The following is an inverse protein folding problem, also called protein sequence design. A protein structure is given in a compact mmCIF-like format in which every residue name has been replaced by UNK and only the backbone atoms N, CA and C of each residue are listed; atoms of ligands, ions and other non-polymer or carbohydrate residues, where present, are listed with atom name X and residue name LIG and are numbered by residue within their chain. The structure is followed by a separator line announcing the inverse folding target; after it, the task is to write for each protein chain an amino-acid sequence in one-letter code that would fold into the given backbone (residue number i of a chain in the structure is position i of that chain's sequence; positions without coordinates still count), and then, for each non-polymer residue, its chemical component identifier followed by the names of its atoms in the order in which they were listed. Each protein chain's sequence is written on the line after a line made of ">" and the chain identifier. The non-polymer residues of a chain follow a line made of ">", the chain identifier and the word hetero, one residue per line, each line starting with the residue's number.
data_IF_013773485027
#
_entry.id   IF_013773485027
#
_cell.length_a   1.000
_cell.length_b   1.000
_cell.length_c   1.000
_cell.angle_alpha   90.00
_cell.angle_beta   90.00
_cell.angle_gamma   90.00
#
_symmetry.space_group_name_H-M   'P 1'
#
loop_
_entity.id
_entity.type
_entity.pdbx_description
1 polymer ?
#
# COMPACT_ATOMS: atom_id res chain seq x y z
N UNK A 1 46.98 3.89 -7.13
CA UNK A 1 45.80 4.37 -7.70
C UNK A 1 44.95 5.70 -7.20
N UNK A 2 45.49 6.52 -8.19
CA UNK A 2 44.86 7.99 -7.75
C UNK A 2 43.35 7.56 -6.95
N UNK A 3 42.11 8.46 -6.08
CA UNK A 3 41.70 8.36 -5.72
C UNK A 3 39.99 8.25 -6.47
N UNK A 4 40.32 8.77 -7.60
CA UNK A 4 39.95 9.38 -8.74
C UNK A 4 39.48 7.78 -9.89
N UNK A 5 40.98 7.66 -9.85
CA UNK A 5 41.34 6.04 -10.31
C UNK A 5 40.55 5.05 -10.28
N UNK A 6 40.62 4.91 -8.97
CA UNK A 6 39.73 3.86 -7.97
C UNK A 6 38.16 3.84 -8.77
N UNK A 7 37.99 4.88 -8.57
CA UNK A 7 36.56 5.06 -8.38
C UNK A 7 35.52 4.90 -10.06
N UNK A 8 36.61 5.40 -11.34
CA UNK A 8 35.95 4.94 -12.34
C UNK A 8 36.31 3.65 -12.78
N UNK A 9 37.14 2.98 -11.85
CA UNK A 9 37.77 1.23 -11.96
C UNK A 9 36.70 0.45 -11.87
N UNK A 10 35.86 0.99 -10.31
CA UNK A 10 34.74 0.73 -9.81
C UNK A 10 33.40 0.92 -10.75
N UNK A 11 33.45 1.82 -11.24
CA UNK A 11 32.18 1.87 -11.96
C UNK A 11 32.16 1.10 -13.43
N UNK A 12 33.48 0.94 -14.24
CA UNK A 12 33.85 0.20 -15.11
C UNK A 12 33.23 -1.28 -15.02
N UNK A 13 33.58 -1.53 -13.85
CA UNK A 13 33.44 -3.07 -13.39
C UNK A 13 32.14 -3.63 -12.95
N UNK A 14 31.47 -2.31 -12.41
CA UNK A 14 30.26 -2.88 -11.78
C UNK A 14 29.60 -2.48 -12.98
N UNK A 15 29.50 -2.01 -14.25
CA UNK A 15 29.20 -1.84 -15.97
C UNK A 15 28.97 -3.14 -16.24
N UNK A 16 29.93 -3.95 -16.33
CA UNK A 16 30.47 -5.10 -16.59
C UNK A 16 29.29 -6.15 -16.14
N UNK A 17 29.83 -6.06 -14.92
CA UNK A 17 28.99 -7.19 -13.39
C UNK A 17 27.19 -6.94 -14.18
N UNK A 18 27.28 -5.78 -14.10
CA UNK A 18 25.57 -5.55 -14.67
C UNK A 18 24.92 -6.29 -15.50
N UNK A 19 25.88 -6.05 -16.93
CA UNK A 19 25.49 -7.24 -18.26
C UNK A 19 25.59 -8.27 -17.84
N UNK A 20 26.46 -8.76 -17.11
CA UNK A 20 26.31 -10.08 -17.27
C UNK A 20 24.97 -11.04 -16.37
N UNK A 21 24.53 -9.74 -15.60
CA UNK A 21 23.06 -10.49 -14.62
C UNK A 21 22.21 -10.76 -15.64
N UNK A 22 22.09 -10.42 -16.91
CA UNK A 22 21.01 -11.35 -18.26
C UNK A 22 21.13 -12.31 -18.43
N UNK A 23 22.25 -12.79 -17.92
CA UNK A 23 22.92 -14.48 -18.13
C UNK A 23 23.08 -15.37 -17.34
N UNK A 24 23.30 -14.19 -15.98
CA UNK A 24 23.86 -15.54 -14.62
C UNK A 24 22.39 -15.22 -13.79
N UNK A 25 21.55 -14.65 -13.88
CA UNK A 25 20.09 -15.13 -13.16
C UNK A 25 19.65 -15.10 -13.88
N UNK A 26 18.29 -16.93 -13.71
CA UNK A 26 17.47 -17.36 -13.94
C UNK A 26 16.34 -16.31 -14.01
N UNK A 27 15.50 -15.32 -13.33
CA UNK A 27 14.93 -13.74 -13.47
C UNK A 27 15.14 -13.25 -14.54
N UNK A 28 16.31 -12.87 -14.32
CA UNK A 28 16.89 -10.98 -15.08
C UNK A 28 16.85 -12.04 -16.64
N UNK A 29 17.29 -13.42 -16.84
CA UNK A 29 17.11 -13.99 -18.23
C UNK A 29 15.84 -14.37 -18.75
N UNK A 30 14.87 -14.73 -18.18
CA UNK A 30 13.73 -15.21 -18.10
C UNK A 30 13.09 -13.69 -18.57
N UNK A 31 13.23 -12.44 -18.10
CA UNK A 31 12.88 -11.27 -18.48
C UNK A 31 13.31 -10.52 -19.82
N UNK A 32 14.64 -10.93 -19.85
CA UNK A 32 15.44 -10.17 -21.00
C UNK A 32 15.97 -9.20 -20.70
N UNK A 33 16.06 -8.86 -19.33
CA UNK A 33 16.67 -7.65 -18.78
C UNK A 33 17.85 -7.77 -17.64
N UNK A 34 18.37 -6.49 -17.32
CA UNK A 34 19.27 -6.63 -16.28
C UNK A 34 18.53 -6.78 -14.87
N UNK A 35 19.38 -6.96 -13.64
CA UNK A 35 19.31 -7.00 -12.46
C UNK A 35 18.97 -5.62 -12.22
N UNK A 36 17.99 -5.24 -11.44
CA UNK A 36 17.30 -4.00 -10.84
C UNK A 36 18.22 -3.33 -9.96
N UNK A 37 18.24 -4.27 -9.12
CA UNK A 37 19.22 -4.07 -7.89
C UNK A 37 21.15 -3.79 -8.10
N UNK A 38 21.63 -4.71 -8.95
CA UNK A 38 22.71 -3.63 -9.42
C UNK A 38 22.65 -2.61 -10.39
N UNK A 39 21.60 -2.52 -11.25
CA UNK A 39 21.71 -1.27 -11.31
C UNK A 39 21.27 -0.21 -10.98
N UNK A 40 20.98 -0.18 -9.53
CA UNK A 40 20.63 0.78 -8.70
C UNK A 40 22.36 0.80 -8.19
N UNK A 41 22.98 0.27 -7.78
CA UNK A 41 24.11 0.23 -7.93
C UNK A 41 25.13 0.92 -8.35
N UNK A 42 24.97 0.44 -9.60
CA UNK A 42 25.70 1.15 -10.75
C UNK A 42 25.82 2.51 -10.81
N UNK A 43 24.41 3.10 -11.00
CA UNK A 43 23.78 4.45 -10.85
C UNK A 43 24.54 5.33 -9.09
N UNK A 44 24.56 4.58 -8.36
CA UNK A 44 25.43 4.93 -6.98
C UNK A 44 26.63 5.54 -7.32
N UNK A 45 27.82 4.15 -7.86
CA UNK A 45 28.70 4.16 -8.08
C UNK A 45 28.95 5.48 -9.15
N UNK A 46 27.94 5.52 -10.27
CA UNK A 46 28.23 6.94 -11.21
C UNK A 46 28.13 7.97 -10.46
N UNK A 47 27.27 8.51 -9.92
CA UNK A 47 27.48 9.28 -8.87
C UNK A 47 27.76 9.41 -8.42
N UNK A 48 28.62 8.95 -7.45
CA UNK A 48 29.86 8.92 -6.63
C UNK A 48 30.95 9.44 -7.38
N UNK A 49 31.16 8.58 -8.33
CA UNK A 49 32.34 8.99 -9.44
C UNK A 49 32.37 10.65 -9.87
N UNK A 50 31.36 11.03 -10.38
CA UNK A 50 30.81 12.08 -11.06
C UNK A 50 31.06 13.35 -9.71
N UNK A 51 30.74 12.65 -8.64
CA UNK A 51 30.93 13.86 -7.23
C UNK A 51 32.21 14.03 -7.04
N UNK A 52 32.99 13.07 -6.88
CA UNK A 52 34.55 12.79 -6.48
C UNK A 52 35.89 12.83 -7.66
N UNK A 53 35.10 12.59 -8.59
CA UNK A 53 36.37 13.02 -9.69
C UNK A 53 35.93 14.33 -11.15
N UNK A 54 34.65 14.54 -10.31
CA UNK A 54 33.86 15.81 -11.82
C UNK A 54 32.66 14.90 -12.52
N UNK A 55 32.06 15.95 -12.61
CA UNK A 55 30.51 15.68 -13.62
C UNK A 55 31.07 15.13 -15.09
N UNK A 56 32.18 15.81 -15.77
CA UNK A 56 32.43 14.34 -16.85
C UNK A 56 33.84 13.42 -16.68
N UNK A 57 33.80 12.86 -14.41
CA UNK A 57 34.54 11.56 -15.15
C UNK A 57 34.46 10.44 -15.94
N UNK A 58 33.04 10.26 -16.17
CA UNK A 58 32.47 9.18 -17.07
C UNK A 58 32.57 9.63 -18.39
N UNK A 59 32.40 10.53 -18.91
CA UNK A 59 31.89 11.11 -20.24
C UNK A 59 32.67 9.74 -21.69
N UNK A 60 33.76 9.56 -21.24
CA UNK A 60 34.67 8.81 -22.09
C UNK A 60 33.80 7.38 -21.75
N UNK A 61 32.83 7.34 -20.72
CA UNK A 61 32.17 5.09 -20.85
C UNK A 61 31.47 5.62 -21.87
N UNK A 62 30.71 4.58 -22.67
CA UNK A 62 30.00 4.07 -23.64
C UNK A 62 28.75 3.74 -22.51
N UNK A 63 27.79 4.54 -22.99
CA UNK A 63 26.35 4.18 -22.03
C UNK A 63 25.72 2.84 -22.60
N UNK A 64 25.38 2.30 -20.84
CA UNK A 64 24.89 0.92 -20.59
C UNK A 64 23.19 0.97 -20.87
N UNK A 65 22.67 0.70 -22.09
CA UNK A 65 21.22 0.75 -22.33
C UNK A 65 20.82 -0.10 -21.06
N UNK A 66 20.39 0.51 -20.18
CA UNK A 66 19.71 -0.77 -18.95
C UNK A 66 18.37 0.46 -18.65
N UNK A 67 17.75 1.39 -18.60
CA UNK A 67 16.67 2.13 -18.70
C UNK A 67 16.05 2.96 -19.95
N UNK A 68 14.89 2.57 -20.48
CA UNK A 68 14.23 3.32 -21.14
C UNK A 68 14.60 4.78 -22.09
N UNK A 69 14.56 4.29 -23.29
CA UNK A 69 15.09 5.45 -24.39
C UNK A 69 13.75 7.06 -23.98
N UNK A 70 13.82 7.61 -23.53
CA UNK A 70 13.40 9.05 -23.28
C UNK A 70 13.62 9.96 -24.45
N UNK A 71 13.32 9.27 -25.81
CA UNK A 71 12.98 10.04 -26.80
C UNK A 71 11.86 10.83 -26.53
N UNK A 72 11.77 11.70 -26.53
CA UNK A 72 10.36 12.62 -26.40
C UNK A 72 9.11 12.31 -26.89
N UNK A 73 9.28 11.22 -28.20
CA UNK A 73 8.16 10.85 -28.74
C UNK A 73 7.89 9.58 -28.20
N UNK A 74 6.61 9.53 -26.77
CA UNK A 74 6.11 8.28 -26.44
C UNK A 74 6.61 7.17 -26.38
N UNK A 75 7.18 6.66 -24.47
CA UNK A 75 7.62 5.43 -24.23
C UNK A 75 7.01 4.46 -24.70
N UNK A 76 7.16 3.73 -25.86
CA UNK A 76 7.19 2.71 -26.24
C UNK A 76 7.32 1.65 -25.23
N UNK A 77 6.53 1.37 -24.40
CA UNK A 77 6.44 0.18 -23.38
C UNK A 77 6.59 -0.71 -24.37
N UNK A 78 7.74 -1.91 -24.21
CA UNK A 78 7.54 -2.78 -24.57
C UNK A 78 6.23 -3.86 -24.09
N UNK A 79 5.46 -4.38 -24.38
CA UNK A 79 3.93 -4.89 -24.01
C UNK A 79 4.51 -6.02 -23.47
N UNK A 80 5.22 -6.03 -22.17
CA UNK A 80 4.78 -7.39 -21.40
C UNK A 80 3.68 -8.22 -21.75
N UNK A 81 2.89 -8.65 -22.77
CA UNK A 81 1.86 -8.90 -22.95
C UNK A 81 1.58 -10.37 -22.05
N UNK A 82 1.63 -10.63 -20.94
CA UNK A 82 1.30 -11.21 -19.63
C UNK A 82 -0.34 -11.72 -20.32
N UNK A 83 -0.68 -11.83 -21.72
CA UNK A 83 -1.35 -12.41 -22.35
C UNK A 83 -1.49 -14.21 -21.67
N UNK A 84 -2.12 -13.98 -20.16
CA UNK A 84 -2.85 -14.83 -19.53
C UNK A 84 -3.80 -14.44 -18.18
N UNK A 85 -5.25 -14.98 -18.52
CA UNK A 85 -6.13 -14.97 -17.62
C UNK A 85 -6.00 -15.10 -16.20
N UNK A 86 -4.40 -15.41 -15.82
CA UNK A 86 -4.16 -15.54 -14.26
C UNK A 86 -3.16 -15.23 -14.12
N UNK A 87 -2.58 -13.97 -14.39
CA UNK A 87 -1.55 -13.82 -13.99
C UNK A 87 -1.39 -13.31 -12.28
N UNK A 88 -0.13 -14.17 -11.78
CA UNK A 88 -0.34 -14.03 -9.81
C UNK A 88 0.27 -12.69 -9.68
N UNK A 89 -0.17 -12.56 -8.60
CA UNK A 89 0.72 -11.42 -7.27
C UNK A 89 -0.63 -9.98 -7.62
N UNK A 90 -1.94 -9.91 -7.69
CA UNK A 90 -2.65 -9.23 -7.76
C UNK A 90 -2.29 -8.08 -6.84
N UNK A 91 -1.89 -7.64 -6.01
CA UNK A 91 -1.28 -7.19 -4.95
C UNK A 91 0.23 -6.96 -4.68
N UNK A 92 0.42 -5.59 -3.88
CA UNK A 92 1.70 -5.50 -3.60
C UNK A 92 1.90 -5.35 -2.22
N UNK A 93 2.72 -5.99 -1.20
CA UNK A 93 2.46 -5.90 0.18
C UNK A 93 3.87 -5.28 1.16
N UNK A 94 4.08 -4.20 1.10
CA UNK A 94 5.32 -4.32 2.02
C UNK A 94 5.64 -4.12 3.03
N UNK A 95 6.09 -4.30 4.04
CA UNK A 95 6.59 -3.95 5.30
C UNK A 95 7.98 -3.55 6.11
N UNK A 96 8.05 -3.55 7.35
CA UNK A 96 8.98 -3.44 8.05
C UNK A 96 8.82 -3.92 9.41
N UNK A 97 9.19 -4.99 9.60
CA UNK A 97 9.38 -5.94 11.00
C UNK A 97 10.58 -5.79 11.78
N UNK A 98 10.06 -6.45 12.80
CA UNK A 98 11.19 -6.80 14.11
C UNK A 98 11.30 -8.66 14.09
N UNK A 99 13.13 -8.42 13.99
CA UNK A 99 13.28 -10.03 14.33
C UNK A 99 13.84 -9.68 15.98
N UNK A 100 12.74 -10.77 16.24
CA UNK A 100 12.93 -11.34 17.42
C UNK A 100 14.52 -11.64 17.78
N UNK A 101 14.82 -11.06 18.75
CA UNK A 101 16.21 -11.74 19.35
C UNK A 101 16.56 -13.17 19.56
N UNK A 102 16.19 -13.79 19.07
CA UNK A 102 17.41 -15.25 19.13
C UNK A 102 19.03 -14.97 18.96
N UNK A 103 19.45 -16.06 19.84
CA UNK A 103 20.74 -15.06 20.25
C UNK A 103 21.74 -15.32 18.65
N UNK A 104 22.63 -14.38 18.90
CA UNK A 104 23.48 -13.64 17.83
C UNK A 104 23.99 -14.80 16.48
N UNK A 105 23.57 -16.02 16.42
CA UNK A 105 23.84 -16.98 15.41
C UNK A 105 22.50 -16.96 14.22
N UNK A 106 21.19 -16.60 14.81
CA UNK A 106 20.20 -17.33 14.16
C UNK A 106 19.58 -16.04 13.29
N UNK A 107 20.02 -15.10 12.98
CA UNK A 107 19.42 -14.18 11.93
C UNK A 107 19.66 -14.37 10.58
N UNK A 108 19.71 -15.52 10.63
CA UNK A 108 19.74 -15.93 8.85
C UNK A 108 18.94 -17.31 9.04
N UNK A 109 18.19 -17.98 10.30
CA UNK A 109 17.15 -18.63 10.12
C UNK A 109 16.28 -17.80 10.12
N UNK A 110 15.47 -16.63 10.63
CA UNK A 110 14.25 -16.41 10.84
C UNK A 110 14.15 -15.59 9.58
N UNK A 111 15.53 -15.17 8.97
CA UNK A 111 15.07 -14.55 7.27
C UNK A 111 14.59 -15.33 6.17
N UNK A 112 15.07 -16.60 6.76
CA UNK A 112 14.38 -17.42 6.06
C UNK A 112 13.00 -18.18 5.87
N UNK A 113 13.38 -17.92 7.18
CA UNK A 113 11.39 -18.73 7.70
C UNK A 113 10.55 -17.56 7.46
N UNK A 114 11.03 -16.50 7.28
CA UNK A 114 9.60 -15.30 6.81
C UNK A 114 9.58 -15.58 5.00
N UNK A 115 10.69 -15.20 4.77
CA UNK A 115 11.17 -15.34 3.22
C UNK A 115 10.03 -17.21 2.44
N UNK A 116 10.36 -18.05 3.66
CA UNK A 116 9.41 -19.07 3.07
C UNK A 116 8.44 -19.01 3.17
N UNK A 117 7.71 -18.29 4.63
CA UNK A 117 6.40 -18.59 5.04
C UNK A 117 5.77 -17.09 3.64
N UNK A 118 6.47 -16.51 3.16
CA UNK A 118 6.06 -15.18 1.89
C UNK A 118 5.86 -16.13 0.35
N UNK A 119 6.70 -17.04 0.47
CA UNK A 119 6.83 -17.58 -0.82
C UNK A 119 5.92 -18.51 -1.18
N UNK A 120 5.26 -19.29 -0.16
CA UNK A 120 4.30 -19.76 0.31
C UNK A 120 2.51 -19.29 -0.28
N UNK A 121 2.87 -17.94 -0.11
CA UNK A 121 1.98 -17.18 -0.64
C UNK A 121 1.92 -16.08 -1.14
N UNK A 122 3.15 -15.86 -1.98
CA UNK A 122 3.68 -15.16 -3.08
C UNK A 122 4.24 -15.53 -4.33
N UNK A 123 4.07 -14.94 -5.18
CA UNK A 123 5.03 -15.22 -6.85
C UNK A 123 5.96 -14.39 -6.90
N UNK A 124 6.27 -13.03 -6.27
CA UNK A 124 7.62 -12.85 -6.29
C UNK A 124 7.92 -12.03 -4.55
N UNK A 125 8.73 -12.52 -4.26
CA UNK A 125 9.32 -12.35 -2.59
C UNK A 125 10.82 -11.54 -2.62
N UNK A 126 11.02 -10.27 -1.57
CA UNK A 126 12.68 -9.82 -1.65
C UNK A 126 12.02 -9.49 0.15
N UNK A 127 13.23 -10.22 0.51
CA UNK A 127 13.10 -10.32 2.03
C UNK A 127 14.82 -9.31 2.32
N UNK A 128 15.07 -8.62 2.96
CA UNK A 128 16.31 -8.29 3.66
C UNK A 128 16.04 -7.90 5.15
N UNK A 129 17.45 -8.19 5.72
CA UNK A 129 17.20 -7.92 7.05
C UNK A 129 18.55 -7.61 7.41
N UNK A 130 18.08 -6.52 8.36
CA UNK A 130 19.66 -5.77 8.75
C UNK A 130 19.30 -4.55 10.16
N UNK A 131 20.40 -4.74 11.01
CA UNK A 131 20.48 -4.07 12.14
C UNK A 131 18.99 -4.54 13.07
N UNK A 132 18.81 -5.73 12.96
CA UNK A 132 17.10 -6.29 13.90
C UNK A 132 16.24 -5.91 13.29
N UNK A 133 16.05 -5.54 12.01
CA UNK A 133 14.98 -5.11 10.89
C UNK A 133 14.97 -6.08 9.70
N UNK A 134 13.47 -6.55 9.63
CA UNK A 134 13.08 -7.39 8.25
C UNK A 134 13.05 -6.16 7.79
N UNK A 135 12.79 -5.55 6.14
CA UNK A 135 11.86 -5.09 5.17
C UNK A 135 11.54 -6.46 4.09
N UNK A 136 10.10 -6.95 4.21
CA UNK A 136 9.64 -7.48 2.80
C UNK A 136 8.78 -6.93 2.14
N UNK A 137 8.83 -7.22 0.75
CA UNK A 137 7.98 -6.94 -0.40
C UNK A 137 7.65 -8.21 -0.96
N UNK A 138 6.09 -8.40 -1.16
CA UNK A 138 5.41 -9.51 -1.42
C UNK A 138 4.77 -9.42 -2.50
N UNK A 139 4.80 -9.98 -3.82
CA UNK A 139 3.35 -9.45 -4.40
C UNK A 139 2.37 -11.26 -4.50
N UNK A 140 1.26 -10.88 -3.85
CA UNK A 140 0.58 -11.76 -3.64
C UNK A 140 -1.12 -11.84 -4.12
N UNK A 141 -1.64 -12.39 -4.29
CA UNK A 141 -2.96 -12.62 -4.26
C UNK A 141 -3.52 -13.00 -3.01
N UNK A 142 -3.11 -13.06 -1.72
CA UNK A 142 -3.88 -13.43 -0.37
C UNK A 142 -2.99 -12.04 0.26
N UNK A 143 -3.62 -11.26 0.14
CA UNK A 143 -3.11 -9.62 0.80
C UNK A 143 -3.13 -9.66 2.39
N UNK A 144 -4.66 -10.53 2.54
CA UNK A 144 -4.68 -10.52 4.25
C UNK A 144 -3.51 -11.51 5.25
N UNK A 145 -3.03 -12.69 4.42
CA UNK A 145 -2.09 -13.51 5.34
C UNK A 145 -0.69 -12.85 5.09
N UNK A 146 -0.14 -12.20 4.03
CA UNK A 146 1.01 -11.22 4.06
C UNK A 146 1.00 -10.06 5.45
N UNK A 147 -0.12 -9.18 5.59
CA UNK A 147 -0.30 -8.61 6.32
C UNK A 147 -0.43 -9.30 7.37
N UNK A 148 -0.94 -10.35 8.02
CA UNK A 148 -1.16 -11.13 9.09
C UNK A 148 0.54 -11.43 9.42
N UNK A 149 1.25 -11.87 8.17
CA UNK A 149 2.62 -12.22 8.73
C UNK A 149 3.49 -11.05 9.03
N UNK A 150 3.41 -9.54 8.28
CA UNK A 150 3.58 -7.94 8.80
C UNK A 150 3.31 -7.85 10.82
N UNK A 151 2.20 -8.43 10.70
CA UNK A 151 1.83 -7.94 12.56
C UNK A 151 2.41 -8.96 13.28
N UNK A 152 2.71 -10.22 12.74
CA UNK A 152 3.52 -11.30 13.50
C UNK A 152 4.84 -11.16 14.00
N UNK A 153 5.51 -10.35 13.06
CA UNK A 153 6.90 -9.67 12.84
C UNK A 153 6.81 -7.99 13.79
N UNK A 154 5.82 -7.36 14.62
CA UNK A 154 5.68 -6.74 14.77
C UNK A 154 5.81 -5.57 14.30
N UNK A 155 5.51 -5.41 12.44
CA UNK A 155 5.26 -4.45 11.79
C UNK A 155 4.74 -3.40 12.25
N UNK A 156 5.19 -2.15 12.18
CA UNK A 156 4.44 -0.90 12.57
C UNK A 156 3.48 -0.49 11.75
N UNK A 157 3.78 -0.27 10.69
CA UNK A 157 2.71 -0.04 9.37
C UNK A 157 3.01 -1.39 8.33
N UNK A 158 2.17 -1.51 7.47
CA UNK A 158 1.91 -2.33 6.24
C UNK A 158 1.45 -1.64 5.25
N UNK A 159 2.40 -1.50 4.04
CA UNK A 159 1.70 -0.76 2.69
C UNK A 159 1.24 -1.78 1.79
N UNK A 160 -0.08 -1.85 1.74
CA UNK A 160 -0.93 -2.65 0.82
C UNK A 160 -1.36 -1.47 -0.23
N UNK A 161 -1.11 -2.24 -1.68
CA UNK A 161 -2.04 -2.04 -3.23
C UNK A 161 -1.88 -2.50 -4.47
N UNK A 162 -2.91 -2.40 -4.88
CA UNK A 162 -3.05 -3.16 -5.94
C UNK A 162 -2.02 -2.68 -7.19
N UNK A 163 -1.98 -4.02 -7.68
CA UNK A 163 -0.83 -3.49 -8.95
C UNK A 163 -1.09 -3.24 -9.99
N UNK A 164 -2.25 -3.96 -10.53
CA UNK A 164 -3.15 -3.27 -11.59
C UNK A 164 -3.43 -1.84 -11.49
N UNK A 165 -4.12 -1.48 -10.79
CA UNK A 165 -4.19 0.19 -10.70
C UNK A 165 -2.28 0.93 -10.20
N UNK A 166 -1.42 0.68 -9.80
CA UNK A 166 -0.33 0.88 -10.43
C UNK A 166 0.10 0.96 -11.46
N UNK A 167 0.03 -0.31 -12.71
CA UNK A 167 0.36 0.17 -13.55
C UNK A 167 -0.72 1.04 -14.55
N UNK A 168 -1.59 1.44 -14.25
CA UNK A 168 -2.53 2.32 -15.20
C UNK A 168 -2.40 3.61 -14.51
N UNK A 169 -1.71 4.08 -12.94
CA UNK A 169 -1.06 5.16 -12.57
C UNK A 169 0.23 5.70 -13.51
N UNK A 170 1.47 4.57 -13.72
CA UNK A 170 2.13 4.81 -14.42
C UNK A 170 2.03 4.86 -15.87
N UNK A 171 1.32 4.08 -16.39
CA UNK A 171 0.83 4.76 -17.76
C UNK A 171 -0.28 5.89 -18.44
N UNK A 172 -0.85 6.19 -17.36
CA UNK A 172 -1.19 7.81 -17.16
C UNK A 172 0.10 8.76 -17.02
N UNK A 173 -0.31 10.15 -17.93
CA UNK A 173 0.36 11.13 -17.01
C UNK A 173 0.26 11.16 -15.54
N UNK A 174 1.89 10.85 -14.90
CA UNK A 174 1.89 10.83 -13.16
C UNK A 174 1.43 12.24 -12.97
N UNK A 175 1.33 13.14 -13.61
CA UNK A 175 0.82 14.73 -12.74
C UNK A 175 -0.25 15.02 -13.13
N UNK A 176 -1.37 14.07 -13.65
CA UNK A 176 -2.64 14.48 -13.93
C UNK A 176 -3.67 13.78 -12.88
N UNK A 177 -3.34 13.41 -11.63
CA UNK A 177 -4.44 12.05 -10.74
C UNK A 177 -3.80 12.59 -9.29
N UNK A 178 -5.12 13.27 -9.12
CA UNK A 178 -4.97 13.43 -7.48
C UNK A 178 -4.85 11.78 -6.77
N UNK A 179 -3.82 10.98 -5.65
CA UNK A 179 -4.24 9.72 -5.64
C UNK A 179 -5.00 9.94 -4.10
N UNK A 180 -5.40 8.30 -3.94
CA UNK A 180 -6.36 7.85 -2.85
C UNK A 180 -5.56 7.40 -1.71
N UNK A 181 -5.37 7.94 -0.36
CA UNK A 181 -4.78 7.23 0.08
C UNK A 181 -5.90 6.46 2.06
N UNK A 182 -5.68 5.28 2.26
CA UNK A 182 -6.26 4.78 3.34
C UNK A 182 -5.80 4.85 4.52
N UNK A 183 -5.93 5.06 5.78
CA UNK A 183 -5.18 4.57 6.98
C UNK A 183 -6.32 3.91 7.89
N UNK A 184 -5.66 2.82 7.89
CA UNK A 184 -6.87 1.52 8.92
C UNK A 184 -6.16 1.26 9.99
N UNK A 185 -6.34 0.34 10.94
CA UNK A 185 -6.06 -0.47 11.93
C UNK A 185 -6.45 -1.72 11.78
N UNK A 186 -7.40 -2.36 10.91
CA UNK A 186 -8.33 -3.11 10.50
C UNK A 186 -7.34 -3.83 9.28
N UNK A 187 -6.94 -5.00 9.94
CA UNK A 187 -6.05 -5.62 8.61
C UNK A 187 -6.63 -6.49 7.63
N UNK A 188 -7.95 -6.79 7.85
CA UNK A 188 -8.96 -7.34 6.41
C UNK A 188 -9.41 -6.11 5.83
N UNK A 189 -9.61 -4.89 6.19
CA UNK A 189 -9.94 -4.12 5.01
C UNK A 189 -8.72 -3.75 3.92
N UNK A 190 -7.60 -4.15 4.26
CA UNK A 190 -6.39 -3.70 3.14
C UNK A 190 -6.51 -4.30 1.52
N UNK A 191 -7.28 -5.27 1.21
CA UNK A 191 -7.25 -5.83 0.02
C UNK A 191 -8.81 -5.11 -0.48
N UNK A 192 -10.34 -4.72 0.15
CA UNK A 192 -11.41 -4.04 -0.85
C UNK A 192 -10.79 -2.51 -0.74
N UNK A 193 -9.88 -1.93 0.16
CA UNK A 193 -9.99 -0.57 0.33
C UNK A 193 -8.25 -0.33 -1.22
N UNK A 194 -7.43 -1.45 -1.12
CA UNK A 194 -6.46 -1.45 -2.27
C UNK A 194 -7.75 -1.66 -4.12
N UNK A 195 -8.65 -2.56 -3.91
CA UNK A 195 -9.21 -3.10 -5.36
C UNK A 195 -9.61 -1.35 -6.16
N UNK A 196 -10.26 -0.63 -4.15
CA UNK A 196 -10.94 0.50 -4.93
C UNK A 196 -10.06 1.87 -5.29
N UNK A 197 -8.78 1.39 -5.17
CA UNK A 197 -7.11 2.20 -6.04
C UNK A 197 -7.05 3.00 -4.70
N UNK A 198 -7.25 2.93 -3.31
CA UNK A 198 -6.06 3.48 -2.69
C UNK A 198 -5.23 2.85 -2.51
N UNK A 199 -3.29 3.52 -1.63
CA UNK A 199 -2.32 3.01 -1.31
C UNK A 199 -3.32 2.80 0.21
N UNK A 200 -3.35 1.41 0.72
CA UNK A 200 -3.17 1.51 1.75
C UNK A 200 -2.06 1.05 3.07
N UNK A 201 -2.13 1.84 4.05
CA UNK A 201 -1.17 1.69 5.24
C UNK A 201 -2.21 1.24 6.66
N UNK A 202 -1.75 -0.10 6.81
CA UNK A 202 -2.60 -0.94 8.07
C UNK A 202 -1.49 -0.36 9.29
N UNK A 203 -2.24 0.01 9.97
CA UNK A 203 -1.46 0.59 11.51
C UNK A 203 -1.99 -0.35 12.24
N UNK A 204 -1.72 -1.78 12.72
CA UNK A 204 -2.24 -1.69 14.05
C UNK A 204 -2.49 -1.47 15.15
N UNK A 205 -1.33 -0.62 15.53
CA UNK A 205 -1.14 0.33 16.60
C UNK A 205 -0.63 2.15 16.70
N UNK A 206 -2.08 2.54 16.10
CA UNK A 206 -1.62 4.36 15.96
C UNK A 206 -0.65 4.68 16.78
N UNK A 207 -0.36 4.26 17.60
CA UNK A 207 0.76 4.95 18.43
C UNK A 207 2.03 4.87 17.53
N UNK A 208 2.11 3.59 17.17
CA UNK A 208 3.50 3.20 16.60
C UNK A 208 3.81 3.62 14.93
N UNK A 209 2.61 4.85 14.58
CA UNK A 209 2.80 4.86 13.38
C UNK A 209 4.31 5.83 12.78
N UNK A 210 5.24 6.27 11.82
CA UNK A 210 6.10 6.63 11.66
C UNK A 210 5.81 7.17 10.06
N UNK A 211 5.94 8.79 10.75
CA UNK A 211 6.05 9.49 10.09
C UNK A 211 6.31 9.41 8.36
N UNK A 212 7.89 8.68 8.18
CA UNK A 212 8.86 8.65 7.01
C UNK A 212 7.80 7.78 6.10
N UNK A 213 7.16 6.42 6.62
CA UNK A 213 6.35 5.56 6.04
C UNK A 213 4.69 5.92 5.15
N UNK A 214 4.14 6.95 6.46
CA UNK A 214 3.08 7.61 5.71
C UNK A 214 3.36 8.63 4.36
N UNK A 215 4.43 9.33 4.74
CA UNK A 215 5.14 10.26 3.74
C UNK A 215 5.49 9.14 2.41
N UNK A 216 5.43 7.80 3.00
CA UNK A 216 6.15 7.55 1.72
C UNK A 216 4.79 6.41 0.99
N UNK A 217 3.73 6.29 1.51
CA UNK A 217 2.30 6.15 1.27
C UNK A 217 1.66 7.23 0.48
N UNK A 218 2.10 8.50 0.66
CA UNK A 218 1.60 9.72 -0.02
C UNK A 218 2.36 9.65 -1.12
N UNK A 219 3.46 9.56 -1.39
CA UNK A 219 4.48 10.06 -2.61
C UNK A 219 4.10 8.69 -3.62
N UNK A 220 3.62 7.45 -3.14
CA UNK A 220 3.45 5.94 -3.86
C UNK A 220 2.01 6.66 -4.49
N UNK A 221 1.47 6.98 -3.52
CA UNK A 221 0.07 7.25 -4.21
C UNK A 221 -0.13 8.69 -5.13
N UNK A 222 0.29 9.13 -5.43
CA UNK A 222 0.51 10.31 -6.49
C UNK A 222 2.14 11.62 -6.11
N UNK A 223 2.76 12.08 -7.06
CA UNK A 223 3.16 13.34 -7.04
C UNK A 223 2.56 14.30 -7.14
N UNK A 224 1.10 14.45 -7.35
CA UNK A 224 0.43 15.91 -8.09
C UNK A 224 -0.42 16.72 -6.55
N UNK A 225 -1.27 15.68 -6.03
CA UNK A 225 -2.23 15.37 -4.74
C UNK A 225 -2.35 14.51 -4.16
N UNK A 226 -2.71 14.33 -3.12
CA UNK A 226 -3.67 13.45 -2.62
C UNK A 226 -4.61 13.82 -1.35
N UNK A 227 -5.78 12.77 -1.32
CA UNK A 227 -6.49 12.84 -0.39
C UNK A 227 -6.30 11.34 0.59
N UNK A 228 -6.66 12.04 2.26
CA UNK A 228 -5.77 10.88 3.12
C UNK A 228 -7.71 10.30 3.63
N UNK A 229 -8.02 9.10 3.74
CA UNK A 229 -9.09 8.68 4.39
C UNK A 229 -8.51 8.34 5.83
N UNK A 230 -9.00 8.30 7.02
CA UNK A 230 -8.27 7.52 8.22
C UNK A 230 -9.34 6.84 9.11
N UNK A 231 -9.07 5.41 9.40
CA UNK A 231 -9.75 5.06 9.96
C UNK A 231 -10.33 5.35 11.70
N UNK A 232 -9.26 5.77 12.24
CA UNK A 232 -9.98 6.49 13.31
C UNK A 232 -8.70 8.15 13.60
N UNK A 233 -9.13 8.54 14.78
CA UNK A 233 -9.04 10.15 15.25
C UNK A 233 -7.87 9.83 15.55
N UNK A 234 -6.55 8.93 15.77
CA UNK A 234 -5.30 9.13 16.12
C UNK A 234 -4.63 8.77 14.53
N UNK A 235 -5.04 8.20 13.54
CA UNK A 235 -4.86 8.21 12.31
C UNK A 235 -4.83 9.42 11.76
N UNK A 236 -5.65 9.79 11.64
CA UNK A 236 -6.40 11.47 11.09
C UNK A 236 -5.23 12.59 12.01
N UNK A 237 -5.08 12.60 12.84
CA UNK A 237 -4.21 13.48 13.32
C UNK A 237 -2.61 12.91 13.09
N UNK A 238 -2.28 11.85 12.49
CA UNK A 238 -0.67 11.73 12.27
C UNK A 238 -1.21 12.20 10.65
N UNK A 239 -2.00 12.45 9.88
CA UNK A 239 -2.01 12.45 9.04
C UNK A 239 -2.57 14.08 8.49
N UNK A 240 -3.04 15.18 9.85
CA UNK A 240 -3.08 16.55 9.49
C UNK A 240 -1.98 16.95 9.94
N UNK A 241 -1.02 16.27 10.57
CA UNK A 241 0.16 16.64 11.05
C UNK A 241 1.27 16.60 10.21
N UNK A 242 1.34 15.84 9.53
CA UNK A 242 2.00 15.20 7.96
C UNK A 242 1.80 16.71 6.74
N UNK A 243 0.09 16.88 6.99
CA UNK A 243 0.11 17.75 5.63
C UNK A 243 0.34 19.38 6.43
N UNK A 244 0.48 19.36 7.12
CA UNK A 244 1.26 20.71 7.59
C UNK A 244 2.32 21.17 7.54
N UNK A 245 3.21 19.66 6.87
CA UNK A 245 4.78 19.69 6.60
C UNK A 245 5.08 20.34 5.94
N UNK A 246 6.33 21.07 5.21
CA UNK A 246 7.06 21.50 4.10
C UNK A 246 7.43 20.42 3.45
N UNK A 247 7.23 20.12 2.37
CA UNK A 247 8.23 19.29 1.34
C UNK A 247 7.25 17.79 1.37
N UNK A 248 5.76 17.60 2.15
CA UNK A 248 4.65 17.10 1.45
C UNK A 248 4.01 18.10 0.31
N UNK A 249 3.63 17.24 -0.54
CA UNK A 249 3.10 17.60 -1.63
C UNK A 249 1.36 18.14 -1.35
N UNK A 250 0.63 18.26 -2.40
CA UNK A 250 -0.62 19.10 -1.64
C UNK A 250 -1.23 17.77 -1.26
N UNK A 251 -1.43 17.83 -0.03
CA UNK A 251 -2.43 16.85 0.66
C UNK A 251 -3.87 17.15 1.67
N UNK A 252 -4.83 16.90 1.25
CA UNK A 252 -6.31 16.90 1.93
C UNK A 252 -6.57 15.90 2.84
N UNK A 253 -6.66 15.84 3.99
CA UNK A 253 -7.23 15.31 5.20
C UNK A 253 -8.94 14.99 5.23
N UNK A 254 -9.48 14.08 5.04
CA UNK A 254 -11.40 14.41 4.87
C UNK A 254 -11.28 13.91 6.56
N UNK A 255 -12.56 14.38 7.17
CA UNK A 255 -12.64 14.90 8.49
C UNK A 255 -13.35 13.43 9.09
N UNK A 256 -12.65 12.02 8.64
CA UNK A 256 -13.11 10.29 8.66
C UNK A 256 -12.25 10.41 10.12
N UNK A 257 -13.24 10.00 11.53
CA UNK A 257 -12.51 9.37 12.18
C UNK A 257 -13.01 7.61 12.62
N UNK A 258 -13.48 7.10 11.88
CA UNK A 258 -14.31 5.65 11.84
C UNK A 258 -13.65 5.13 10.81
N UNK A 259 -13.69 3.20 10.91
CA UNK A 259 -13.57 3.12 9.65
C UNK A 259 -14.60 2.58 8.93
N UNK A 260 -16.04 2.65 9.26
CA UNK A 260 -16.98 2.85 8.22
C UNK A 260 -17.02 4.26 7.05
N UNK A 261 -16.45 5.68 7.71
CA UNK A 261 -15.92 7.08 6.94
C UNK A 261 -15.35 6.20 6.40
N UNK A 262 -14.15 5.91 6.69
CA UNK A 262 -12.95 5.76 5.43
C UNK A 262 -13.28 4.85 4.52
N UNK A 263 -14.20 3.37 4.90
CA UNK A 263 -15.11 2.66 3.25
C UNK A 263 -15.67 3.93 2.66
N UNK A 264 -16.74 4.16 3.69
CA UNK A 264 -17.71 5.11 2.49
C UNK A 264 -16.60 6.14 1.84
N UNK A 265 -15.83 6.82 2.26
CA UNK A 265 -15.18 7.78 1.84
C UNK A 265 -14.30 7.25 0.60
N UNK A 266 -13.11 5.56 0.27
CA UNK A 266 -12.46 5.17 -0.60
C UNK A 266 -13.81 4.79 -1.61
N UNK A 267 -14.82 4.26 -1.45
CA UNK A 267 -15.95 4.18 -2.12
C UNK A 267 -16.07 4.92 -2.80
N UNK A 268 -17.09 5.99 -2.62
CA UNK A 268 -17.41 6.78 -3.25
C UNK A 268 -15.80 7.94 -4.27
N UNK A 269 -14.88 8.11 -3.47
CA UNK A 269 -13.64 8.31 -4.69
C UNK A 269 -13.57 7.22 -5.47
N UNK A 270 -13.44 6.06 -5.70
CA UNK A 270 -13.49 5.07 -6.50
C UNK A 270 -14.62 4.90 -7.74
N UNK A 271 -15.55 5.75 -7.60
CA UNK A 271 -16.65 6.14 -8.45
C UNK A 271 -16.32 7.42 -9.16
N UNK A 272 -15.67 8.36 -8.80
CA UNK A 272 -15.18 9.62 -9.37
C UNK A 272 -14.60 9.76 -11.04
N UNK A 273 -15.08 10.50 -11.56
CA UNK A 273 -15.07 10.37 -13.12
C UNK A 273 -13.82 11.78 -13.40
N UNK A 274 -12.82 11.45 -14.47
CA UNK A 274 -11.88 12.39 -14.18
C UNK A 274 -12.70 13.96 -14.83
N UNK A 275 -11.54 15.15 -14.04
CA UNK A 275 -12.49 16.03 -13.73
C UNK A 275 -13.48 16.47 -12.69
N UNK A 276 -14.24 15.58 -12.20
CA UNK A 276 -15.29 15.79 -10.85
C UNK A 276 -13.64 15.72 -9.75
N UNK A 277 -14.40 16.99 -8.88
CA UNK A 277 -13.21 16.79 -7.38
C UNK A 277 -13.08 15.88 -5.98
N UNK A 278 -12.68 15.02 -6.57
CA UNK A 278 -12.15 13.70 -5.35
C UNK A 278 -12.66 14.13 -4.22
N UNK A 279 -11.86 14.88 -3.40
CA UNK A 279 -11.79 15.69 -1.80
C UNK A 279 -13.25 15.97 -1.85
N UNK A 280 -14.15 16.17 -2.54
CA UNK A 280 -15.06 16.77 -2.25
C UNK A 280 -16.14 15.62 -2.13
N UNK A 281 -16.57 14.90 -3.02
CA UNK A 281 -17.23 13.58 -3.55
C UNK A 281 -17.05 12.60 -1.89
N UNK A 282 -15.54 12.63 -1.56
CA UNK A 282 -15.33 11.65 -0.82
C UNK A 282 -15.57 12.04 0.62
N UNK A 283 -15.41 13.72 0.45
CA UNK A 283 -16.13 14.16 2.35
C UNK A 283 -17.30 14.21 2.32
N UNK A 284 -18.45 14.53 1.23
CA UNK A 284 -19.74 13.82 1.00
C UNK A 284 -20.09 13.09 1.65
N UNK A 285 -19.27 11.88 1.22
CA UNK A 285 -19.57 10.10 1.85
C UNK A 285 -19.20 10.27 3.19
N UNK A 286 -18.61 11.16 3.33
CA UNK A 286 -17.85 10.92 5.08
C UNK A 286 -18.77 11.68 6.25
N UNK A 287 -19.68 12.97 5.73
CA UNK A 287 -20.57 13.89 6.06
C UNK A 287 -21.89 13.31 6.06
N UNK A 288 -22.49 11.97 5.16
CA UNK A 288 -23.38 11.40 5.14
C UNK A 288 -23.59 9.90 5.67
N UNK A 289 -22.39 9.75 6.07
CA UNK A 289 -21.90 8.41 6.82
C UNK A 289 -22.22 8.62 8.58
N UNK A 290 -23.24 8.08 9.27
CA UNK A 290 -23.43 7.99 10.31
C UNK A 290 -22.54 6.84 10.74
N UNK A 291 -21.59 6.93 12.22
CA UNK A 291 -20.83 5.81 12.22
C UNK A 291 -21.35 5.77 14.17
N UNK A 292 -21.19 3.84 14.27
CA UNK A 292 -21.30 3.57 15.66
C UNK A 292 -20.54 2.25 16.02
N UNK A 293 -20.33 2.14 16.95
CA UNK A 293 -19.32 0.93 17.65
C UNK A 293 -20.20 -0.17 19.15
N UNK A 294 -20.00 -1.37 18.39
CA UNK A 294 -20.96 -2.36 19.20
C UNK A 294 -20.13 -3.43 19.59
N UNK A 295 -20.51 -4.19 20.86
CA UNK A 295 -20.49 -5.61 20.93
C UNK A 295 -21.47 -6.73 19.91
N UNK A 296 -20.74 -7.89 19.80
CA UNK A 296 -21.88 -9.00 19.30
C UNK A 296 -23.41 -9.07 20.37
N UNK A 297 -23.54 -9.14 21.03
CA UNK A 297 -24.23 -9.05 22.23
C UNK A 297 -25.06 -8.00 22.32
N UNK A 298 -24.88 -6.63 21.61
CA UNK A 298 -25.21 -5.12 21.87
C UNK A 298 -26.03 -4.83 20.15
N UNK A 299 -25.31 -5.70 19.40
CA UNK A 299 -25.53 -5.51 17.91
C UNK A 299 -27.33 -5.03 17.90
N UNK A 300 -28.06 -5.66 17.73
CA UNK A 300 -28.97 -5.09 17.47
C UNK A 300 -29.84 -4.15 18.30
N UNK A 301 -29.68 -4.21 18.70
CA UNK A 301 -30.30 -2.32 20.02
C UNK A 301 -29.22 -1.72 19.56
N UNK A 302 -27.93 -1.34 19.13
CA UNK A 302 -27.18 -0.34 18.56
C UNK A 302 -27.32 -0.06 16.88
N UNK A 303 -27.67 -0.88 16.42
CA UNK A 303 -27.65 -1.12 14.43
C UNK A 303 -29.71 -0.38 14.75
N UNK A 304 -29.98 -1.16 15.30
CA UNK A 304 -32.02 -0.27 15.24
C UNK A 304 -31.66 1.32 15.54
N UNK A 305 -30.88 1.82 16.55
CA UNK A 305 -30.93 3.41 16.48
C UNK A 305 -30.29 4.34 15.48
N UNK A 306 -29.40 3.36 14.32
CA UNK A 306 -28.72 3.56 13.06
C UNK A 306 -29.40 3.85 12.06
N UNK A 307 -30.50 2.65 12.07
CA UNK A 307 -31.34 3.00 11.28
C UNK A 307 -32.23 3.69 10.65
N UNK A 308 -32.77 3.90 9.45
CA UNK A 308 -33.76 5.02 9.47
C UNK A 308 -34.21 4.60 7.86
N UNK A 309 -35.60 4.49 6.99
CA UNK A 309 -35.76 4.25 6.34
C UNK A 309 -35.28 4.87 4.68
N UNK A 310 -34.33 5.81 5.01
CA UNK A 310 -33.69 6.48 3.60
C UNK A 310 -32.39 5.67 3.59
N UNK A 311 -32.26 4.95 4.51
CA UNK A 311 -30.83 4.29 4.59
C UNK A 311 -30.64 3.60 3.63
N UNK A 312 -29.31 3.58 2.91
CA UNK A 312 -28.80 3.23 1.26
C UNK A 312 -27.59 2.21 1.47
N UNK A 313 -27.00 2.39 2.65
CA UNK A 313 -25.57 1.29 2.84
C UNK A 313 -25.94 1.16 4.08
N UNK A 314 -25.50 -0.13 4.63
CA UNK A 314 -25.20 -0.50 5.57
C UNK A 314 -23.56 -1.33 5.84
N UNK A 315 -22.49 -0.51 6.50
CA UNK A 315 -21.31 -1.50 6.29
C UNK A 315 -21.05 -1.74 7.83
N UNK A 316 -20.58 -3.09 7.85
CA UNK A 316 -20.62 -3.53 9.15
C UNK A 316 -19.35 -4.28 9.16
N UNK A 317 -18.18 -3.83 10.06
CA UNK A 317 -16.53 -4.41 10.00
C UNK A 317 -17.02 -5.19 11.26
N UNK A 318 -16.21 -6.81 10.91
CA UNK A 318 -16.59 -7.52 12.53
C UNK A 318 -14.75 -7.49 13.12
N UNK A 319 -15.09 -7.80 13.94
CA UNK A 319 -13.79 -7.74 14.74
C UNK A 319 -12.33 -9.36 14.70
N UNK A 320 -11.49 -9.79 15.10
CA UNK A 320 -11.14 -10.73 15.10
C UNK A 320 -12.16 -12.04 16.08
N UNK A 321 -12.37 -12.89 15.57
CA UNK A 321 -13.31 -13.84 16.57
C UNK A 321 -14.57 -13.79 16.45
N UNK A 322 -15.09 -12.63 15.97
CA UNK A 322 -16.80 -12.31 15.86
C UNK A 322 -17.32 -13.26 15.05
N UNK A 323 -18.02 -13.96 15.09
CA UNK A 323 -18.38 -14.69 13.89
C UNK A 323 -19.82 -13.50 13.13
N UNK A 324 -20.02 -14.33 12.01
CA UNK A 324 -20.73 -13.71 10.68
C UNK A 324 -22.37 -14.04 11.08
N UNK A 325 -22.40 -14.55 12.07
CA UNK A 325 -23.93 -14.75 12.62
C UNK A 325 -24.45 -13.02 13.61
N UNK A 326 -22.88 -12.72 13.92
CA UNK A 326 -23.17 -11.31 13.83
C UNK A 326 -23.98 -10.21 13.23
N UNK A 327 -23.80 -10.71 11.62
CA UNK A 327 -23.38 -9.51 10.60
C UNK A 327 -25.46 -10.04 10.05
N UNK A 328 -25.55 -11.38 10.23
CA UNK A 328 -26.78 -11.67 9.92
C UNK A 328 -27.94 -10.97 10.76
N UNK A 329 -27.82 -10.65 12.31
CA UNK A 329 -28.76 -9.91 12.63
C UNK A 329 -29.01 -8.42 11.64
N UNK A 330 -27.72 -7.82 11.78
CA UNK A 330 -27.60 -6.75 11.66
C UNK A 330 -28.74 -6.97 9.83
N UNK A 331 -28.39 -7.50 9.36
CA UNK A 331 -29.66 -8.04 7.73
C UNK A 331 -30.56 -8.08 8.39
N UNK A 332 -31.05 -8.95 9.37
CA UNK A 332 -32.05 -8.87 9.86
C UNK A 332 -33.23 -7.64 9.91
N UNK A 333 -32.24 -7.09 11.07
CA UNK A 333 -32.79 -5.52 11.01
C UNK A 333 -32.94 -4.47 10.18
N UNK A 334 -32.02 -4.59 9.09
CA UNK A 334 -32.01 -3.47 7.99
C UNK A 334 -32.94 -4.34 7.14
N UNK A 335 -33.45 -5.20 6.94
CA UNK A 335 -34.46 -5.94 5.98
C UNK A 335 -35.83 -5.25 6.48
N UNK A 336 -36.12 -5.13 7.57
CA UNK A 336 -37.73 -4.60 8.08
C UNK A 336 -37.40 -3.22 8.17
N UNK A 337 -36.33 -2.64 8.44
CA UNK A 337 -36.85 -1.03 8.40
C UNK A 337 -36.38 0.06 7.24
N UNK A 338 -35.22 -0.39 6.64
CA UNK A 338 -34.40 -0.03 5.09
C UNK A 338 -34.44 -1.19 4.18
N UNK A 339 -35.40 -1.70 3.45
CA UNK A 339 -35.58 -3.24 2.81
C UNK A 339 -34.77 -2.78 1.73
N UNK A 340 -34.44 -1.54 0.90
CA UNK A 340 -33.76 -1.32 -0.18
C UNK A 340 -31.86 -0.87 0.54
N UNK A 341 -31.30 -1.04 1.87
CA UNK A 341 -30.28 -0.96 2.20
C UNK A 341 -29.14 -1.86 1.30
N UNK A 342 -28.24 -1.70 1.26
CA UNK A 342 -26.93 -2.65 0.48
C UNK A 342 -26.67 -2.74 1.92
N UNK A 343 -26.66 -4.33 2.50
CA UNK A 343 -25.82 -4.42 3.80
C UNK A 343 -24.32 -4.81 3.27
N UNK A 344 -23.10 -4.27 3.43
CA UNK A 344 -22.06 -4.44 3.24
C UNK A 344 -21.31 -5.12 4.97
N UNK A 345 -20.90 -6.52 4.40
CA UNK A 345 -19.88 -6.99 5.50
C UNK A 345 -18.43 -6.99 5.56
N UNK A 346 -17.46 -6.77 6.30
CA UNK A 346 -15.98 -6.83 6.27
C UNK A 346 -15.70 -7.37 7.02
N UNK A 347 -14.81 -8.45 7.07
CA UNK A 347 -13.79 -8.95 7.90
C UNK A 347 -12.69 -8.10 8.51
N UNK A 348 -12.84 -7.21 9.86
CA UNK A 348 -12.19 -6.22 10.01
C UNK A 348 -10.83 -6.62 10.19
N UNK A 349 -10.88 -7.79 11.22
CA UNK A 349 -9.66 -8.40 12.07
C UNK A 349 -8.83 -7.61 13.13
N UNK A 350 -9.58 -6.70 13.72
CA UNK A 350 -9.09 -5.60 14.75
C UNK A 350 -9.86 -6.48 16.32
N UNK A 351 -9.08 -5.91 16.95
CA UNK A 351 -9.84 -6.33 18.35
C UNK A 351 -10.17 -5.80 19.13
N UNK A 352 -10.82 -4.59 18.76
CA UNK A 352 -11.85 -3.94 20.24
C UNK A 352 -12.22 -2.24 19.20
N UNK A 353 -13.66 -1.85 19.09
CA UNK A 353 -14.59 -2.90 19.73
C UNK A 353 -14.45 -4.49 18.91
N UNK A 354 -15.94 -4.69 19.13
CA UNK A 354 -16.47 -5.98 18.55
C UNK A 354 -17.05 -5.87 17.19
N UNK A 355 -17.82 -5.01 16.85
CA UNK A 355 -18.48 -4.28 15.58
C UNK A 355 -18.17 -2.75 15.55
N UNK A 356 -17.95 -2.44 14.08
CA UNK A 356 -17.50 -1.46 13.50
C UNK A 356 -19.26 -0.71 12.74
N UNK A 357 -20.11 0.10 12.79
CA UNK A 357 -21.28 0.15 11.60
C UNK A 357 -21.04 1.42 11.37
N UNK A 358 -21.24 1.37 9.82
CA UNK A 358 -21.41 2.49 9.36
C UNK A 358 -22.79 2.40 8.67
N UNK A 359 -23.57 3.68 8.41
CA UNK A 359 -25.35 3.55 7.67
C UNK A 359 -24.97 5.00 6.85
N UNK A 360 -24.92 4.96 5.93
CA UNK A 360 -24.94 6.09 4.75
C UNK A 360 -26.67 6.00 4.38
N UNK A 361 -27.28 7.50 4.29
CA UNK A 361 -28.49 7.84 3.58
C UNK A 361 -28.00 8.51 1.85
N UNK A 362 -29.20 8.24 1.25
CA UNK A 362 -29.20 8.65 0.54
C UNK A 362 -28.98 10.12 0.14
N UNK A 363 -28.34 10.97 -1.29
CA UNK A 363 -28.32 11.98 -1.21
C UNK A 363 -29.52 12.76 -1.73
#
# INVERSE_FOLDING_TARGET
>A
ACRNDVIVAAVTAARAALRATVDELPAARAAGVVDAGAAGLVLQLEMLAETLAGSEALSGLEYVEWELASTGKGVVAVPVSHEHPDAGGAYEVMFVGVVPERGAHDTKGTNRDLTAALADIGDSVAVTASHGLVHAHVHTNAPDQAVEEGISRSARQILVSAIALGHTRESSDPSLGTGMVALTSCPGLAAPLADAGAIVLVVPDPVRLKRRELRRAVREASSYGVVIAAGNQQLRAAAEELAGRKGVGPVVVLPAQHEAHLIAAIAAGATVTPGEPLADVMRDAVLRCDVGSSSPDAIDDDVDRLLSPDVEVVTVVLARGVSDATADSVRLSAAAICPHADVNVYQGGHVTPGVLIGVERGA
#
